data_IF_679484281028
#
_entry.id   IF_679484281028
#
_cell.length_a   1.000
_cell.length_b   1.000
_cell.length_c   1.000
_cell.angle_alpha   90.00
_cell.angle_beta   90.00
_cell.angle_gamma   90.00
#
_symmetry.space_group_name_H-M   'P 1'
#
loop_
_entity.id
_entity.type
_entity.pdbx_description
1 polymer ?
#
# COMPACT_ATOMS: atom_id res chain seq x y z
N UNK A 1 16.06 -15.72 2.08
CA UNK A 1 15.46 -17.40 1.52
C UNK A 1 14.06 -17.06 2.45
N UNK A 2 13.24 -17.12 2.01
CA UNK A 2 11.20 -16.56 2.83
C UNK A 2 11.24 -18.43 2.89
N UNK A 3 10.74 -18.46 4.22
CA UNK A 3 10.77 -20.15 4.98
C UNK A 3 9.39 -20.36 4.06
N UNK A 4 9.44 -21.89 3.47
CA UNK A 4 8.21 -21.96 2.63
C UNK A 4 6.51 -22.31 3.00
N UNK A 5 7.08 -22.00 4.73
CA UNK A 5 5.25 -21.82 5.35
C UNK A 5 4.95 -20.83 5.32
N UNK A 6 5.83 -19.42 5.37
CA UNK A 6 4.64 -18.06 5.44
C UNK A 6 4.42 -17.73 3.89
N UNK A 7 4.97 -17.82 3.07
CA UNK A 7 4.39 -18.12 1.81
C UNK A 7 3.15 -18.54 1.82
N UNK A 8 2.55 -19.59 2.00
CA UNK A 8 1.47 -20.45 1.98
C UNK A 8 0.36 -19.80 2.82
N UNK A 9 0.96 -19.50 4.24
CA UNK A 9 -0.04 -18.55 5.21
C UNK A 9 -0.27 -17.17 4.99
N UNK A 10 0.38 -16.52 3.96
CA UNK A 10 0.18 -15.10 3.24
C UNK A 10 -0.95 -14.84 2.68
N UNK A 11 -0.45 -16.25 1.44
CA UNK A 11 -2.09 -16.62 -0.18
C UNK A 11 -2.97 -17.29 0.97
N UNK A 12 -3.07 -17.78 2.33
CA UNK A 12 -4.06 -18.14 3.04
C UNK A 12 -4.82 -16.69 3.77
N UNK A 13 -4.30 -16.24 4.17
CA UNK A 13 -4.72 -15.03 4.65
C UNK A 13 -4.70 -13.61 3.91
N UNK A 14 -4.47 -13.51 2.57
CA UNK A 14 -5.12 -12.81 1.18
C UNK A 14 -6.13 -13.48 1.22
N UNK A 15 -6.16 -14.70 0.99
CA UNK A 15 -7.75 -14.85 0.81
C UNK A 15 -9.00 -14.58 1.34
N UNK A 16 -8.64 -15.03 2.70
CA UNK A 16 -9.39 -14.47 3.84
C UNK A 16 -9.78 -13.00 3.66
N UNK A 17 -8.12 -12.16 3.77
CA UNK A 17 -9.04 -10.67 3.74
C UNK A 17 -10.05 -10.51 2.39
N UNK A 18 -9.74 -10.95 1.25
CA UNK A 18 -10.83 -10.68 0.29
C UNK A 18 -12.13 -11.32 0.72
N UNK A 19 -12.42 -12.22 1.35
CA UNK A 19 -13.90 -12.84 1.64
C UNK A 19 -14.50 -11.72 2.98
N UNK A 20 -13.65 -11.19 4.17
CA UNK A 20 -13.73 -9.90 4.31
C UNK A 20 -14.29 -8.86 4.03
N UNK A 21 -13.52 -8.63 3.24
CA UNK A 21 -13.98 -7.44 1.82
C UNK A 21 -15.44 -7.64 1.70
N UNK A 22 -15.30 -9.13 0.81
CA UNK A 22 -16.72 -9.27 0.07
C UNK A 22 -18.15 -9.35 1.33
N UNK A 23 -17.86 -9.43 2.28
CA UNK A 23 -18.76 -9.70 3.27
C UNK A 23 -18.89 -8.38 4.43
N UNK A 24 -18.28 -7.48 3.85
CA UNK A 24 -18.31 -6.14 4.69
C UNK A 24 -17.42 -6.10 5.97
N UNK A 25 -16.81 -6.66 6.58
CA UNK A 25 -15.94 -7.13 7.67
C UNK A 25 -15.08 -6.30 7.18
N UNK A 26 -14.90 -4.73 7.17
CA UNK A 26 -13.47 -4.38 7.37
C UNK A 26 -12.70 -4.20 8.45
N UNK A 27 -13.59 -4.62 9.73
CA UNK A 27 -12.64 -4.94 10.76
C UNK A 27 -11.55 -5.91 10.79
N UNK A 28 -12.00 -7.07 10.27
CA UNK A 28 -11.39 -8.51 9.83
C UNK A 28 -10.60 -8.33 9.01
N UNK A 29 -10.47 -7.71 7.70
CA UNK A 29 -9.71 -7.21 6.49
C UNK A 29 -8.57 -6.54 6.88
N UNK A 30 -8.88 -5.13 8.20
CA UNK A 30 -8.06 -4.73 8.48
C UNK A 30 -7.03 -5.23 9.26
N UNK A 31 -7.40 -5.95 10.11
CA UNK A 31 -6.49 -7.15 10.90
C UNK A 31 -5.88 -8.31 10.36
N UNK A 32 -6.24 -8.78 8.98
CA UNK A 32 -5.73 -9.60 8.66
C UNK A 32 -4.89 -8.96 7.92
N UNK A 33 -5.12 -7.95 6.83
CA UNK A 33 -4.08 -7.38 6.08
C UNK A 33 -3.03 -6.32 6.99
N UNK A 34 -2.61 -5.97 8.68
CA UNK A 34 -1.95 -5.70 9.54
C UNK A 34 -0.73 -7.11 8.98
N UNK A 35 -1.25 -8.02 9.68
CA UNK A 35 -0.55 -9.50 9.71
C UNK A 35 -0.10 -9.79 8.56
N UNK A 36 -0.54 -9.88 7.02
CA UNK A 36 0.19 -9.84 6.17
C UNK A 36 1.25 -8.71 6.03
N UNK A 37 1.26 -7.53 6.29
CA UNK A 37 2.21 -6.43 6.00
C UNK A 37 3.26 -7.27 7.13
N UNK A 38 3.19 -7.48 8.03
CA UNK A 38 4.21 -7.97 9.11
C UNK A 38 4.68 -8.79 8.93
N UNK A 39 4.09 -9.68 8.18
CA UNK A 39 5.17 -11.31 7.41
C UNK A 39 5.79 -11.01 6.74
N UNK A 40 5.12 -9.82 5.55
CA UNK A 40 6.20 -9.46 4.43
C UNK A 40 7.26 -8.66 5.17
N UNK A 41 7.50 -7.92 6.38
CA UNK A 41 8.49 -6.95 6.79
C UNK A 41 9.29 -7.77 7.11
N UNK A 42 8.91 -8.86 8.06
CA UNK A 42 9.63 -9.98 8.76
C UNK A 42 10.31 -11.03 7.76
N UNK A 43 9.84 -10.89 6.58
CA UNK A 43 10.52 -12.14 5.53
C UNK A 43 11.20 -11.59 4.25
N UNK A 44 11.76 -10.51 4.48
CA UNK A 44 12.31 -9.52 3.49
C UNK A 44 11.78 -9.45 2.41
N UNK A 45 10.13 -9.70 1.99
CA UNK A 45 9.70 -9.93 1.08
C UNK A 45 9.85 -8.74 -0.31
N UNK A 46 9.25 -8.84 -1.48
CA UNK A 46 9.08 -7.98 -2.55
C UNK A 46 8.98 -6.78 -2.27
N UNK A 47 9.09 -6.39 -2.68
CA UNK A 47 8.39 -4.14 -2.49
C UNK A 47 7.19 -4.16 -3.08
N UNK A 48 7.12 -4.96 -4.40
CA UNK A 48 5.38 -4.72 -5.02
C UNK A 48 4.72 -5.67 -4.22
N UNK A 49 4.83 -6.63 -3.53
CA UNK A 49 4.05 -7.35 -2.50
C UNK A 49 3.49 -6.41 -1.28
N UNK A 50 4.38 -5.84 -0.80
CA UNK A 50 4.41 -4.99 0.62
C UNK A 50 3.37 -3.91 -0.19
N UNK A 51 4.19 -3.10 -1.31
CA UNK A 51 3.39 -2.07 -1.71
C UNK A 51 1.55 -2.40 -2.06
N UNK A 52 1.29 -3.35 -2.48
CA UNK A 52 -0.10 -3.85 -2.95
C UNK A 52 -1.05 -3.93 -1.94
N UNK A 53 0.07 -4.86 -0.36
CA UNK A 53 -0.76 -4.77 0.58
C UNK A 53 -1.27 -3.75 1.62
N UNK A 54 0.09 -2.59 1.35
CA UNK A 54 -0.05 -1.42 1.87
C UNK A 54 -1.00 -0.61 1.15
N UNK A 55 -0.95 -0.41 0.22
CA UNK A 55 -2.05 -0.10 -0.96
C UNK A 55 -4.38 -0.29 -0.31
N UNK A 56 -4.12 -1.46 -0.35
CA UNK A 56 -5.08 -2.26 0.07
C UNK A 56 -5.59 -2.28 1.89
N UNK A 57 -4.53 -1.96 2.65
CA UNK A 57 -4.92 -1.37 4.20
C UNK A 57 -5.09 0.10 3.99
N UNK A 58 -4.51 0.90 2.77
CA UNK A 58 -4.52 2.24 3.06
C UNK A 58 -6.62 2.29 2.78
N UNK A 59 -7.06 1.25 1.43
CA UNK A 59 -8.42 1.82 1.72
C UNK A 59 -9.50 1.10 2.70
N UNK A 60 -8.97 -0.02 3.30
CA UNK A 60 -9.81 -0.10 4.45
C UNK A 60 -9.69 0.39 5.55
N UNK A 61 -8.98 1.33 5.76
CA UNK A 61 -8.42 2.25 6.71
C UNK A 61 -9.74 3.47 6.43
N UNK A 62 -9.86 4.12 5.36
CA UNK A 62 -10.58 5.06 4.74
C UNK A 62 -11.93 4.97 4.67
N UNK A 63 -12.31 3.63 4.66
CA UNK A 63 -13.54 2.53 4.71
C UNK A 63 -14.09 2.62 6.08
N UNK A 64 -12.92 2.40 6.99
CA UNK A 64 -13.06 2.57 8.54
C UNK A 64 -12.77 3.97 9.11
N UNK A 65 -13.47 4.96 8.46
CA UNK A 65 -12.71 6.59 8.71
C UNK A 65 -11.90 7.01 9.66
N UNK A 66 -10.85 5.91 9.27
CA UNK A 66 -9.54 6.37 9.59
C UNK A 66 -8.45 6.93 9.15
N UNK A 67 -8.68 8.57 8.62
CA UNK A 67 -8.62 8.71 7.31
C UNK A 67 -6.83 9.08 6.85
N UNK A 68 -6.47 9.13 8.65
CA UNK A 68 -5.18 9.93 8.45
C UNK A 68 -3.72 8.57 8.60
N UNK A 69 -4.57 7.62 8.87
CA UNK A 69 -3.69 5.98 9.02
C UNK A 69 -3.94 5.65 7.42
N UNK A 70 -5.29 5.59 6.72
CA UNK A 70 -5.20 5.08 5.28
C UNK A 70 -3.96 5.79 4.76
N UNK A 71 -4.11 7.68 4.12
CA UNK A 71 -3.33 8.57 3.68
C UNK A 71 -1.92 7.65 3.88
N UNK A 72 -1.39 7.52 4.85
CA UNK A 72 -0.28 7.35 5.17
C UNK A 72 0.25 6.11 4.69
N UNK A 73 -0.75 4.84 4.84
CA UNK A 73 -0.26 3.65 3.83
C UNK A 73 -0.47 3.65 2.46
N UNK A 74 -1.31 4.25 2.32
CA UNK A 74 -1.20 4.82 0.57
C UNK A 74 0.39 5.69 0.23
N UNK A 75 0.27 6.61 0.93
CA UNK A 75 1.98 7.09 0.76
C UNK A 75 2.92 6.35 0.64
N UNK A 76 3.28 5.32 1.83
CA UNK A 76 4.33 4.32 1.56
C UNK A 76 4.16 3.05 0.62
N UNK A 77 2.78 2.66 0.19
CA UNK A 77 2.67 1.91 -0.73
C UNK A 77 2.85 2.58 -2.42
N UNK A 78 3.09 3.98 -2.16
CA UNK A 78 3.85 4.76 -3.44
C UNK A 78 5.42 4.68 -2.99
N UNK A 79 5.85 5.14 -2.23
CA UNK A 79 7.44 5.04 -1.91
C UNK A 79 7.82 3.55 -2.67
N UNK A 80 7.55 2.42 -1.92
CA UNK A 80 7.58 1.13 -2.27
C UNK A 80 7.99 0.92 -3.84
N UNK A 81 6.73 1.56 -4.67
CA UNK A 81 6.58 1.64 -6.09
C UNK A 81 7.78 2.49 -6.81
N UNK A 82 8.15 3.65 -6.29
CA UNK A 82 9.05 4.57 -6.83
C UNK A 82 11.02 3.70 -6.23
N UNK A 83 10.94 2.76 -5.17
CA UNK A 83 12.04 2.25 -5.03
C UNK A 83 11.81 1.23 -6.02
N UNK A 84 11.37 0.62 -6.52
CA UNK A 84 11.33 -0.77 -7.65
C UNK A 84 11.77 0.23 -8.88
N UNK A 85 11.48 1.25 -9.60
CA UNK A 85 11.55 1.86 -10.74
C UNK A 85 9.78 1.25 -11.76
N UNK A 86 8.91 1.12 -10.41
CA UNK A 86 7.75 0.65 -11.14
C UNK A 86 6.91 1.91 -10.83
N UNK A 87 7.62 3.45 -11.06
CA UNK A 87 7.08 4.54 -10.85
C UNK A 87 5.40 4.87 -11.63
N UNK A 88 5.70 4.09 -12.82
CA UNK A 88 4.53 4.51 -13.57
C UNK A 88 3.42 3.15 -13.34
N UNK A 89 3.63 2.62 -12.39
CA UNK A 89 2.09 0.96 -12.09
C UNK A 89 0.98 1.53 -11.85
N UNK A 90 0.11 0.83 -12.56
CA UNK A 90 -1.45 1.42 -12.36
C UNK A 90 -1.55 1.63 -10.63
N UNK A 91 -0.90 0.81 -9.74
CA UNK A 91 -0.56 0.55 -8.28
C UNK A 91 -0.48 1.91 -7.44
N UNK A 92 0.68 2.79 -8.42
CA UNK A 92 1.33 4.43 -7.92
C UNK A 92 -0.31 5.72 -8.81
N UNK A 93 -0.73 4.71 -10.14
CA UNK A 93 -1.34 6.05 -10.00
C UNK A 93 -3.14 5.97 -9.28
N UNK A 94 -3.83 4.57 -9.31
CA UNK A 94 -4.89 4.53 -8.08
C UNK A 94 -4.84 4.86 -6.85
N UNK A 95 -3.35 4.97 -5.89
CA UNK A 95 -2.93 5.06 -5.00
C UNK A 95 -2.79 6.82 -4.63
N UNK A 96 -2.59 7.64 -5.77
CA UNK A 96 -2.31 8.97 -5.78
C UNK A 96 -3.60 9.44 -6.30
N UNK A 97 -4.92 8.70 -6.65
CA UNK A 97 -5.97 9.13 -7.13
C UNK A 97 -6.76 8.71 -5.22
N UNK A 98 -6.47 7.70 -5.15
CA UNK A 98 -7.50 7.54 -3.84
C UNK A 98 -6.72 8.76 -2.84
N UNK A 99 -5.78 9.25 -2.84
CA UNK A 99 -5.10 10.48 -1.71
C UNK A 99 -5.74 11.58 -2.09
N UNK A 100 -6.11 11.98 -3.43
CA UNK A 100 -6.36 13.28 -3.94
C UNK A 100 -7.77 13.24 -3.89
N UNK A 101 -8.68 12.65 -4.18
CA UNK A 101 -10.22 12.07 -3.39
C UNK A 101 -10.35 12.49 -2.33
N UNK A 102 -9.35 11.90 -0.97
CA UNK A 102 -9.45 12.14 0.06
C UNK A 102 -9.27 13.44 0.91
N UNK A 103 -8.70 14.40 -0.15
CA UNK A 103 -7.99 16.20 0.28
C UNK A 103 -9.58 16.91 -0.24
N UNK A 104 -10.27 17.54 0.76
CA UNK A 104 -11.51 18.65 0.86
C UNK A 104 -10.55 19.42 0.35
N UNK A 105 -9.86 19.61 -0.92
CA UNK A 105 -9.52 20.92 -1.79
C UNK A 105 -8.68 22.11 -0.50
N UNK A 106 -7.52 21.52 -0.67
CA UNK A 106 -6.63 22.69 0.16
C UNK A 106 -5.38 21.18 0.95
N UNK A 107 -4.07 22.40 0.15
CA UNK A 107 -3.00 21.68 0.70
C UNK A 107 -2.09 20.65 0.99
N UNK A 108 -2.31 19.55 -0.28
CA UNK A 108 -0.64 18.93 0.55
C UNK A 108 -0.07 18.93 -1.21
N UNK A 109 1.09 19.77 -0.83
CA UNK A 109 2.08 19.47 -2.09
C UNK A 109 2.94 18.38 -1.91
N UNK A 110 3.16 17.16 -2.83
CA UNK A 110 3.70 16.26 -3.03
C UNK A 110 5.03 16.73 -3.56
N UNK A 111 5.92 16.79 -2.86
CA UNK A 111 6.74 17.27 -3.02
C UNK A 111 7.76 16.23 -4.24
N UNK A 112 7.67 16.51 -5.26
CA UNK A 112 8.59 15.42 -6.57
C UNK A 112 9.75 15.99 -6.28
N UNK A 113 10.52 14.84 -5.94
CA UNK A 113 11.80 15.22 -5.86
C UNK A 113 12.65 15.89 -7.45
N UNK A 114 13.25 17.10 -6.72
CA UNK A 114 13.98 17.77 -7.84
C UNK A 114 14.90 17.04 -8.73
N UNK A 115 14.29 16.72 -10.22
CA UNK A 115 15.16 16.78 -11.31
C UNK A 115 16.25 16.84 -11.32
N UNK A 116 17.10 16.08 -11.56
CA UNK A 116 18.93 16.02 -11.16
C UNK A 116 18.75 16.69 -12.77
N UNK A 117 19.25 18.14 -12.57
CA UNK A 117 19.99 18.72 -13.96
C UNK A 117 21.42 18.04 -14.48
N UNK A 118 21.28 17.22 -15.76
CA UNK A 118 22.00 16.40 -16.13
C UNK A 118 23.11 17.82 -17.05
N UNK A 119 24.11 18.01 -15.97
CA UNK A 119 25.17 18.84 -16.99
C UNK A 119 25.23 18.18 -18.40
N UNK A 120 25.04 19.59 -19.06
CA UNK A 120 25.78 19.50 -20.59
C UNK A 120 26.37 20.96 -20.95
N UNK A 121 27.30 20.83 -21.32
CA UNK A 121 28.54 21.60 -21.71
C UNK A 121 28.14 23.06 -20.90
#
# INVERSE_FOLDING_TARGET
MVQPHSASEITKLKLQTSRSIEIGDLSAAYCTSKLILNMLENNHADSSEMANVLYELGLICIALDKHSEGTRHLERSIEYCLDTKESDSWLVREARRALNDMEPTGSFKLQTAPKAKSHIA
#
